data_IF_026769327514
#
_entry.id   IF_026769327514
#
_cell.length_a   1.000
_cell.length_b   1.000
_cell.length_c   1.000
_cell.angle_alpha   90.00
_cell.angle_beta   90.00
_cell.angle_gamma   90.00
#
_symmetry.space_group_name_H-M   'P 1'
#
loop_
_entity.id
_entity.type
_entity.pdbx_description
1 polymer ?
#
# COMPACT_ATOMS: atom_id res chain seq x y z
N UNK A 1 -3.04 -5.92 -9.46
CA UNK A 1 -3.06 -7.42 -9.41
C UNK A 1 -4.16 -7.87 -10.05
N UNK A 2 -5.34 -7.61 -10.34
CA UNK A 2 -6.18 -7.76 -11.78
C UNK A 2 -6.34 -7.37 -12.56
N UNK A 3 -5.93 -6.03 -12.55
CA UNK A 3 -5.92 -4.95 -13.72
C UNK A 3 -4.13 -5.09 -14.66
N UNK A 4 -3.97 -4.12 -15.75
CA UNK A 4 -2.92 -4.01 -16.15
C UNK A 4 -2.13 -3.24 -15.62
N UNK A 5 -0.33 -3.12 -15.91
CA UNK A 5 0.23 -2.45 -15.16
C UNK A 5 -0.21 -0.52 -15.12
N UNK A 6 -0.72 -0.66 -16.40
CA UNK A 6 -1.01 0.97 -16.86
C UNK A 6 -2.34 1.58 -15.59
N UNK A 7 -3.57 0.39 -15.55
CA UNK A 7 -4.35 0.77 -14.90
C UNK A 7 -4.05 0.85 -13.14
N UNK A 8 -2.81 0.27 -12.40
CA UNK A 8 -2.57 -0.41 -11.71
C UNK A 8 -1.61 1.36 -10.90
N UNK A 9 -1.10 2.18 -12.07
CA UNK A 9 -0.31 3.31 -11.81
C UNK A 9 -1.87 4.40 -11.42
N UNK A 10 -2.39 3.90 -12.48
CA UNK A 10 -3.32 5.73 -12.05
C UNK A 10 -4.10 5.00 -10.47
N UNK A 11 -4.42 3.90 -10.06
CA UNK A 11 -5.44 3.85 -9.12
C UNK A 11 -4.24 4.18 -7.71
N UNK A 12 -2.86 3.47 -7.86
CA UNK A 12 -1.84 4.35 -6.75
C UNK A 12 -2.24 5.46 -6.89
N UNK A 13 -2.06 6.35 -8.06
CA UNK A 13 -1.56 7.75 -7.74
C UNK A 13 -2.73 8.46 -7.15
N UNK A 14 -3.86 8.12 -7.47
CA UNK A 14 -5.47 8.70 -7.28
C UNK A 14 -5.24 8.51 -6.02
N UNK A 15 -5.56 6.89 -5.58
CA UNK A 15 -5.61 6.78 -4.04
C UNK A 15 -4.34 7.63 -3.39
N UNK A 16 -3.24 7.68 -3.71
CA UNK A 16 -2.27 8.50 -2.71
C UNK A 16 -1.82 10.15 -3.02
N UNK A 17 -3.09 10.62 -3.80
CA UNK A 17 -3.62 12.22 -4.14
C UNK A 17 -4.35 12.49 -3.34
N UNK A 18 -5.82 11.29 -2.93
CA UNK A 18 -6.72 11.70 -2.06
C UNK A 18 -6.26 11.14 -0.33
N UNK A 19 -5.15 10.72 -0.11
CA UNK A 19 -4.09 10.44 0.96
C UNK A 19 -3.35 11.98 1.50
N UNK A 20 -2.94 12.31 0.22
CA UNK A 20 -2.15 13.55 0.50
C UNK A 20 -2.96 14.60 1.09
N UNK A 21 -4.11 14.77 0.30
CA UNK A 21 -5.35 16.14 0.57
C UNK A 21 -5.55 15.87 1.98
N UNK A 22 -5.78 14.87 2.63
CA UNK A 22 -6.25 14.37 4.07
C UNK A 22 -5.02 14.40 5.18
N UNK A 23 -4.11 14.38 4.86
CA UNK A 23 -2.77 14.46 5.68
C UNK A 23 -1.75 15.37 5.90
N UNK A 24 -2.12 16.26 7.16
CA UNK A 24 -1.32 17.48 7.44
C UNK A 24 0.38 17.85 7.12
N UNK A 25 0.84 16.53 6.47
CA UNK A 25 2.34 17.06 6.37
C UNK A 25 2.59 16.44 5.20
N UNK A 26 2.08 16.15 4.02
CA UNK A 26 2.18 15.27 2.91
C UNK A 26 2.74 16.12 2.07
N UNK A 27 3.96 16.05 1.78
CA UNK A 27 5.16 16.66 0.75
C UNK A 27 4.55 15.84 -0.76
N UNK A 28 3.67 15.34 -1.34
CA UNK A 28 3.20 14.14 -1.79
C UNK A 28 3.69 13.23 -1.73
N UNK A 29 4.32 13.05 -1.08
CA UNK A 29 5.34 11.75 -0.42
C UNK A 29 4.18 10.11 -0.77
N UNK A 30 2.71 10.20 -0.77
CA UNK A 30 1.86 9.49 -0.36
C UNK A 30 1.46 8.99 -1.90
N UNK A 31 1.29 9.90 -2.63
CA UNK A 31 0.78 9.93 -4.17
C UNK A 31 2.08 9.26 -5.43
N UNK A 32 3.61 9.68 -4.66
CA UNK A 32 4.47 9.05 -5.23
C UNK A 32 4.66 7.51 -4.60
N UNK A 33 4.80 7.08 -3.53
CA UNK A 33 5.31 6.00 -3.37
C UNK A 33 4.21 5.03 -3.77
N UNK A 34 2.56 5.40 -3.57
CA UNK A 34 1.70 4.22 -3.83
C UNK A 34 1.66 4.09 -5.32
N UNK A 35 2.46 5.50 -6.57
CA UNK A 35 2.18 4.98 -7.79
C UNK A 35 3.19 4.08 -7.83
N UNK A 36 4.69 4.07 -7.30
CA UNK A 36 5.83 3.40 -7.74
C UNK A 36 5.47 1.71 -7.09
N UNK A 37 4.53 1.69 -6.09
CA UNK A 37 4.28 0.57 -4.78
C UNK A 37 3.25 -0.50 -6.29
N UNK A 38 2.58 0.39 -6.22
CA UNK A 38 1.53 -0.25 -7.17
C UNK A 38 1.65 -0.71 -8.84
N UNK A 39 2.94 0.50 -9.28
CA UNK A 39 3.70 -0.91 -10.39
C UNK A 39 4.64 -1.70 -10.07
N UNK A 40 5.33 -1.82 -9.50
CA UNK A 40 6.02 -3.09 -8.88
C UNK A 40 5.12 -4.00 -8.50
N UNK A 41 4.04 -4.10 -7.81
CA UNK A 41 3.26 -5.15 -7.34
C UNK A 41 2.68 -5.49 -8.35
N UNK A 42 2.13 -4.84 -9.58
CA UNK A 42 1.43 -5.38 -10.42
C UNK A 42 2.31 -6.01 -11.68
N UNK A 43 3.73 -5.48 -11.44
CA UNK A 43 4.50 -6.07 -12.23
C UNK A 43 5.32 -7.15 -11.85
N UNK A 44 5.14 -7.49 -10.76
CA UNK A 44 5.82 -8.71 -9.75
C UNK A 44 4.48 -9.68 -10.22
N UNK A 45 3.48 -9.72 -9.51
CA UNK A 45 2.15 -10.42 -10.06
C UNK A 45 2.20 -10.95 -11.42
N UNK A 46 1.90 -10.00 -12.65
CA UNK A 46 1.80 -10.18 -13.74
C UNK A 46 3.10 -11.25 -14.22
N UNK A 47 4.18 -10.58 -14.17
CA UNK A 47 5.63 -11.59 -14.88
C UNK A 47 6.35 -12.65 -13.82
N UNK A 48 6.05 -12.96 -12.59
CA UNK A 48 6.79 -13.17 -11.95
C UNK A 48 6.23 -13.96 -10.82
N UNK A 49 5.12 -13.94 -10.04
CA UNK A 49 3.88 -14.77 -9.55
C UNK A 49 2.92 -15.06 -9.65
N UNK A 50 2.39 -16.39 -9.40
CA UNK A 50 1.20 -16.86 -9.59
C UNK A 50 -0.32 -15.83 -8.80
N UNK A 51 -0.75 -15.19 -8.66
CA UNK A 51 -1.53 -14.66 -8.39
C UNK A 51 -2.52 -15.61 -7.33
N UNK A 52 -1.86 -15.77 -6.07
CA UNK A 52 -2.82 -16.68 -4.30
C UNK A 52 -3.26 -15.64 -3.74
N UNK A 53 -3.96 -16.10 -2.80
CA UNK A 53 -4.09 -14.66 -1.56
C UNK A 53 -3.07 -14.55 -0.90
N UNK A 54 -1.97 -15.85 -0.89
CA UNK A 54 -1.04 -15.59 0.20
C UNK A 54 0.23 -14.63 -0.53
N UNK A 55 0.64 -15.02 -1.73
CA UNK A 55 1.05 -13.77 -2.47
C UNK A 55 0.58 -12.67 -2.56
N UNK A 56 -0.74 -12.29 -2.65
CA UNK A 56 -1.26 -11.06 -2.61
C UNK A 56 -1.01 -10.10 -0.93
N UNK A 57 -1.56 -11.11 -0.25
CA UNK A 57 -1.28 -10.59 1.54
C UNK A 57 0.00 -10.14 1.87
N UNK A 58 1.21 -11.07 1.22
CA UNK A 58 2.98 -10.81 1.14
C UNK A 58 2.97 -9.67 1.10
N UNK A 59 2.59 -9.59 -0.23
CA UNK A 59 3.23 -8.29 -1.18
C UNK A 59 2.65 -6.41 -0.45
N UNK A 60 1.35 -6.79 -0.17
CA UNK A 60 0.57 -5.96 0.75
C UNK A 60 1.50 -5.74 1.85
N UNK A 61 1.92 -6.54 2.74
CA UNK A 61 1.89 -6.44 4.00
C UNK A 61 3.57 -5.70 3.90
N UNK A 62 4.62 -6.46 2.72
CA UNK A 62 5.98 -6.00 2.74
C UNK A 62 5.84 -4.15 2.22
N UNK A 63 4.88 -4.07 1.42
CA UNK A 63 4.74 -2.63 0.96
C UNK A 63 4.78 -1.63 2.17
N UNK A 64 3.58 -1.68 2.40
CA UNK A 64 2.88 -1.58 4.01
C UNK A 64 3.85 -0.98 4.69
N UNK A 65 4.67 -2.29 4.98
CA UNK A 65 6.24 -2.05 6.01
C UNK A 65 7.13 -1.13 5.12
N UNK A 66 7.30 -1.21 4.04
CA UNK A 66 8.37 -0.34 3.35
C UNK A 66 7.68 1.49 3.37
N UNK A 67 6.65 1.57 3.30
CA UNK A 67 5.87 2.48 3.51
C UNK A 67 5.86 3.37 4.46
N UNK A 68 5.63 2.77 5.72
CA UNK A 68 5.95 3.35 7.22
C UNK A 68 7.40 3.52 7.43
N UNK A 69 8.31 2.10 7.45
CA UNK A 69 9.82 2.69 7.04
C UNK A 69 10.13 3.84 6.47
N UNK A 70 10.19 4.17 4.93
CA UNK A 70 10.41 5.26 4.90
C UNK A 70 9.68 6.20 4.81
N UNK A 71 8.58 6.57 5.76
CA UNK A 71 8.12 7.70 5.78
C UNK A 71 8.51 8.20 7.00
N UNK A 72 8.76 7.36 8.35
CA UNK A 72 9.27 7.48 9.39
C UNK A 72 10.55 8.12 9.24
N UNK A 73 11.38 6.99 8.04
CA UNK A 73 13.23 7.64 7.96
C UNK A 73 13.16 8.87 7.70
N UNK A 74 12.08 9.73 6.84
CA UNK A 74 12.63 10.89 5.89
C UNK A 74 11.85 12.14 6.73
N UNK A 75 10.42 11.66 7.17
CA UNK A 75 10.02 12.86 8.05
C UNK A 75 9.92 13.18 9.41
N UNK A 76 9.82 11.77 10.40
CA UNK A 76 10.15 11.64 11.58
C UNK A 76 11.99 11.99 11.98
N UNK A 77 12.78 10.79 11.55
CA UNK A 77 13.92 10.98 11.54
C UNK A 77 14.76 12.55 11.87
N UNK A 78 14.33 12.45 10.48
CA UNK A 78 14.93 14.33 9.75
C UNK A 78 14.35 15.44 10.71
N UNK A 79 13.32 14.97 11.44
CA UNK A 79 12.45 16.29 12.64
C UNK A 79 13.24 16.13 13.97
N UNK A 80 13.82 15.16 13.84
CA UNK A 80 14.92 15.56 15.26
C UNK A 80 13.91 15.38 16.72
N UNK A 81 12.50 15.00 16.76
CA UNK A 81 11.44 14.73 17.98
C UNK A 81 11.94 13.70 18.91
N UNK A 82 12.42 14.19 20.03
CA UNK A 82 12.95 13.44 21.16
C UNK A 82 12.01 12.14 21.39
N UNK A 83 10.74 11.73 20.87
CA UNK A 83 9.71 10.72 21.03
C UNK A 83 9.77 10.25 19.88
N UNK A 84 10.52 9.99 18.61
CA UNK A 84 10.64 9.42 17.62
C UNK A 84 10.43 8.01 17.43
N UNK A 85 11.05 7.17 18.53
CA UNK A 85 11.11 5.90 18.91
C UNK A 85 9.42 5.41 19.44
N UNK A 86 9.04 6.26 19.84
CA UNK A 86 7.81 5.90 20.45
C UNK A 86 6.61 5.53 20.10
N UNK A 87 5.98 7.31 19.08
CA UNK A 87 5.37 7.09 17.78
C UNK A 87 5.44 6.24 16.33
N UNK A 88 6.98 5.72 16.35
CA UNK A 88 7.05 4.07 15.72
C UNK A 88 6.15 3.42 15.95
N UNK A 89 6.43 2.98 17.47
CA UNK A 89 5.96 1.62 18.01
C UNK A 89 4.41 1.57 18.18
N UNK A 90 3.77 3.05 18.56
CA UNK A 90 2.58 2.88 18.76
C UNK A 90 1.62 3.37 17.50
N UNK A 91 2.13 4.11 16.56
CA UNK A 91 1.34 4.91 15.55
C UNK A 91 0.85 3.89 14.02
N UNK A 92 2.69 3.85 13.98
CA UNK A 92 3.02 3.08 12.61
C UNK A 92 2.82 1.55 12.42
N UNK A 93 3.13 1.09 13.88
CA UNK A 93 2.49 -0.41 13.91
C UNK A 93 1.15 -0.89 14.37
N UNK A 94 0.74 0.71 15.05
CA UNK A 94 -0.98 0.11 14.76
C UNK A 94 -1.12 0.09 13.33
N UNK A 95 -1.21 1.29 12.42
CA UNK A 95 -1.59 1.36 11.30
C UNK A 95 -1.34 0.14 10.46
N UNK A 96 -0.16 -0.46 10.58
CA UNK A 96 0.55 -1.68 9.80
C UNK A 96 -0.56 -3.01 10.27
N UNK A 97 -0.94 -3.57 11.35
CA UNK A 97 -1.78 -4.19 11.57
C UNK A 97 -3.08 -4.05 11.18
N UNK A 98 -3.82 -2.59 11.17
CA UNK A 98 -4.93 -2.27 10.53
C UNK A 98 -5.16 -2.58 9.23
N UNK A 99 -3.73 -2.22 8.36
CA UNK A 99 -3.93 -2.24 6.69
C UNK A 99 -4.03 -3.69 6.80
N UNK A 100 -3.11 -4.69 7.97
CA UNK A 100 -2.74 -6.00 7.03
C UNK A 100 -4.56 -7.25 7.11
N UNK A 101 -5.19 -6.73 8.19
CA UNK A 101 -6.62 -7.29 8.44
C UNK A 101 -7.58 -6.46 6.97
N UNK A 102 -7.99 -5.55 6.84
CA UNK A 102 -8.38 -4.79 5.60
C UNK A 102 -8.44 -5.45 4.18
N UNK A 103 -6.64 -5.92 4.57
CA UNK A 103 -6.09 -6.02 3.18
C UNK A 103 -6.61 -7.40 2.70
N UNK A 104 -6.50 -8.51 3.57
CA UNK A 104 -7.25 -9.79 3.12
C UNK A 104 -8.45 -9.25 3.38
N UNK A 105 -9.49 -8.22 3.65
CA UNK A 105 -11.68 -7.97 3.21
C UNK A 105 -10.94 -7.73 2.06
N UNK A 106 -10.39 -6.63 1.55
CA UNK A 106 -10.33 -6.47 0.51
C UNK A 106 -9.70 -7.17 -0.95
N UNK A 107 -9.03 -8.10 -0.41
CA UNK A 107 -8.50 -9.04 -1.60
C UNK A 107 -9.91 -10.36 -2.22
N UNK A 108 -10.86 -10.67 -0.60
CA UNK A 108 -11.50 -11.74 -0.94
C UNK A 108 -12.89 -10.60 -1.70
N UNK A 109 -13.51 -9.38 -1.60
CA UNK A 109 -14.19 -8.51 -2.40
C UNK A 109 -13.56 -8.38 -3.77
N UNK A 110 -12.69 -8.44 -3.83
CA UNK A 110 -12.09 -7.89 -5.20
C UNK A 110 -12.00 -9.50 -6.69
N UNK A 111 -11.82 -10.50 -5.54
CA UNK A 111 -11.89 -11.93 -6.03
C UNK A 111 -13.29 -12.27 -6.36
N UNK A 112 -13.85 -11.93 -5.56
CA UNK A 112 -15.62 -12.41 -6.24
C UNK A 112 -15.93 -11.70 -6.95
N UNK A 113 -15.85 -10.58 -7.02
CA UNK A 113 -16.37 -9.52 -7.78
C UNK A 113 -15.52 -9.94 -9.35
N UNK A 114 -14.29 -10.35 -9.66
CA UNK A 114 -13.39 -10.71 -10.96
C UNK A 114 -14.08 -12.49 -11.08
N UNK A 115 -14.77 -13.19 -10.02
CA UNK A 115 -15.65 -13.93 -10.10
C UNK A 115 -16.59 -14.41 -11.45
N UNK A 116 -17.92 -13.21 -10.64
CA UNK A 116 -18.87 -12.88 -11.24
C UNK A 116 -18.84 -12.37 -12.63
N UNK A 117 -17.55 -11.37 -12.87
CA UNK A 117 -17.13 -10.67 -14.31
C UNK A 117 -17.09 -11.83 -15.08
N UNK A 118 -16.17 -13.25 -14.57
CA UNK A 118 -16.10 -13.81 -15.80
C UNK A 118 -16.60 -14.72 -16.17
N UNK A 119 -17.98 -15.04 -15.43
CA UNK A 119 -19.10 -16.25 -15.92
C UNK A 119 -20.66 -15.14 -16.76
N UNK A 120 -20.06 -13.94 -16.76
CA UNK A 120 -20.75 -13.18 -18.43
C UNK A 120 -20.23 -12.83 -19.21
#
# INVERSE_FOLDING_TARGET
>A
MFETETASIFFGLLGGLLWDNVSANSHYFHALFLTIAAFFTSMLIQKIMRNTLLTSFLLVSVMTLLHNTVYWALFVLLKSTESAGTIYFSKYLLSYILTSIVSILIYLIVKALHKTFREY
#
